data_IF_234473762615
#
_entry.id   IF_234473762615
#
_cell.length_a   1.000
_cell.length_b   1.000
_cell.length_c   1.000
_cell.angle_alpha   90.00
_cell.angle_beta   90.00
_cell.angle_gamma   90.00
#
_symmetry.space_group_name_H-M   'P 1'
#
loop_
_entity.id
_entity.type
_entity.pdbx_description
1 polymer ?
#
# COMPACT_ATOMS: atom_id res chain seq x y z
N UNK A 1 -10.99 25.83 -6.06
CA UNK A 1 -9.70 25.41 -5.82
C UNK A 1 -9.84 23.92 -6.51
N UNK A 2 -9.48 23.35 -7.41
CA UNK A 2 -9.46 21.89 -8.24
C UNK A 2 -9.25 20.93 -7.48
N UNK A 3 -9.43 20.06 -6.95
CA UNK A 3 -8.71 18.90 -6.08
C UNK A 3 -9.01 17.58 -7.66
N UNK A 4 -7.28 17.44 -7.33
CA UNK A 4 -6.74 16.54 -8.09
C UNK A 4 -6.49 15.21 -7.37
N UNK A 5 -7.10 14.78 -6.47
CA UNK A 5 -6.65 13.71 -5.64
C UNK A 5 -7.72 12.73 -6.20
N UNK A 6 -7.38 11.33 -6.52
CA UNK A 6 -7.66 10.32 -7.41
C UNK A 6 -7.70 8.82 -6.32
N UNK A 7 -8.78 8.54 -5.72
CA UNK A 7 -9.21 7.09 -5.04
C UNK A 7 -9.17 5.78 -6.32
N UNK A 8 -7.88 4.81 -5.93
CA UNK A 8 -7.88 4.06 -6.57
C UNK A 8 -8.26 2.87 -5.61
N UNK A 9 -9.16 2.14 -5.53
CA UNK A 9 -9.30 0.98 -4.90
C UNK A 9 -9.76 -0.05 -5.63
N UNK A 10 -10.45 -1.57 -5.39
CA UNK A 10 -10.36 -2.89 -6.34
C UNK A 10 -11.09 -2.65 -7.39
N UNK A 11 -11.84 -1.75 -7.27
CA UNK A 11 -12.80 -1.22 -8.47
C UNK A 11 -12.71 -0.63 -9.52
N UNK A 12 -11.34 0.04 -9.68
CA UNK A 12 -10.87 0.94 -10.23
C UNK A 12 -11.19 0.88 -12.23
N UNK A 13 -11.40 1.70 -12.94
CA UNK A 13 -11.85 1.50 -13.93
C UNK A 13 -10.78 1.69 -14.97
N UNK A 14 -10.28 2.79 -14.63
CA UNK A 14 -9.24 3.12 -15.50
C UNK A 14 -8.16 2.63 -15.65
N UNK A 15 -7.40 1.73 -16.60
CA UNK A 15 -6.59 0.92 -16.67
C UNK A 15 -4.69 1.39 -16.24
N UNK A 16 -4.96 2.45 -16.86
CA UNK A 16 -3.95 3.15 -16.42
C UNK A 16 -3.47 3.38 -15.53
N UNK A 17 -4.63 3.79 -14.02
CA UNK A 17 -4.16 3.97 -12.84
C UNK A 17 -3.81 2.36 -11.93
N UNK A 18 -4.78 1.04 -12.83
CA UNK A 18 -4.66 -0.32 -12.45
C UNK A 18 -3.36 -0.92 -12.43
N UNK A 19 -2.38 -0.11 -13.78
CA UNK A 19 -1.57 -0.64 -14.09
C UNK A 19 -0.75 0.19 -13.08
N UNK A 20 -0.45 1.33 -12.66
CA UNK A 20 0.81 2.22 -11.37
C UNK A 20 0.25 1.19 -10.38
N UNK A 21 -1.02 1.06 -9.80
CA UNK A 21 -1.80 0.48 -8.50
C UNK A 21 -1.28 -1.07 -8.15
N UNK A 22 -0.61 -1.72 -9.14
CA UNK A 22 -0.41 -3.34 -9.15
C UNK A 22 0.71 -3.06 -9.02
N UNK A 23 1.57 -2.44 -10.06
CA UNK A 23 3.09 -2.44 -9.80
C UNK A 23 3.67 -1.93 -8.45
N UNK A 24 2.64 -0.99 -7.94
CA UNK A 24 3.04 -0.58 -6.47
C UNK A 24 2.71 -1.77 -5.54
N UNK A 25 1.79 -1.92 -5.50
CA UNK A 25 0.88 -3.48 -4.98
C UNK A 25 1.72 -4.53 -4.85
N UNK A 26 2.53 -5.45 -5.97
CA UNK A 26 3.76 -5.64 -6.05
C UNK A 26 4.92 -5.43 -5.57
N UNK A 27 5.23 -4.38 -5.42
CA UNK A 27 6.51 -3.87 -4.93
C UNK A 27 6.63 -3.71 -3.27
N UNK A 28 5.48 -3.53 -2.98
CA UNK A 28 5.63 -3.50 -1.59
C UNK A 28 4.85 -5.13 -0.73
N UNK A 29 4.17 -5.98 -1.46
CA UNK A 29 4.45 -7.37 -1.28
C UNK A 29 5.76 -8.16 -1.17
N UNK A 30 6.10 -7.59 -2.28
CA UNK A 30 7.80 -7.97 -2.59
C UNK A 30 8.29 -7.81 -0.85
N UNK A 31 8.36 -6.08 -0.64
CA UNK A 31 8.82 -5.42 0.25
C UNK A 31 8.37 -6.52 1.66
N UNK A 32 7.39 -6.13 1.75
CA UNK A 32 6.50 -7.27 3.35
C UNK A 32 7.07 -8.49 3.51
N UNK A 33 7.28 -9.15 2.34
CA UNK A 33 8.29 -10.51 2.54
C UNK A 33 8.99 -10.85 3.06
N UNK A 34 9.81 -9.89 1.94
CA UNK A 34 11.63 -9.50 2.63
C UNK A 34 12.24 -9.05 3.90
N UNK A 35 10.55 -8.66 4.32
CA UNK A 35 10.88 -7.80 5.59
C UNK A 35 10.03 -8.27 6.90
N UNK A 36 9.27 -9.78 6.94
CA UNK A 36 8.12 -10.17 7.62
C UNK A 36 8.80 -9.75 9.15
N UNK A 37 7.68 -8.84 9.72
CA UNK A 37 8.45 -8.79 11.12
C UNK A 37 8.34 -10.36 12.19
N UNK A 38 9.86 -10.45 12.35
CA UNK A 38 10.03 -10.81 13.15
C UNK A 38 9.11 -11.80 14.61
N UNK A 39 8.67 -11.04 15.38
CA UNK A 39 7.67 -10.92 16.23
C UNK A 39 6.57 -11.56 15.79
N UNK A 40 6.00 -11.38 14.72
CA UNK A 40 5.12 -11.81 13.97
C UNK A 40 5.15 -13.09 13.91
N UNK A 41 6.44 -13.66 13.58
CA UNK A 41 6.92 -14.59 12.80
C UNK A 41 6.95 -15.54 14.12
N UNK A 42 7.61 -15.74 14.85
CA UNK A 42 7.61 -16.80 16.08
C UNK A 42 6.39 -16.25 16.89
N UNK A 43 5.46 -15.66 16.59
CA UNK A 43 4.12 -15.50 17.68
C UNK A 43 3.04 -16.51 16.58
N UNK A 44 3.38 -16.30 15.43
CA UNK A 44 2.89 -16.87 14.24
C UNK A 44 0.91 -15.86 14.50
N UNK A 45 1.68 -14.45 14.48
CA UNK A 45 0.45 -13.65 13.92
C UNK A 45 -0.07 -13.94 12.96
N UNK A 46 -1.68 -13.73 12.87
CA UNK A 46 -2.54 -13.42 11.34
C UNK A 46 -3.01 -12.22 11.80
N UNK A 47 -3.42 -11.83 10.57
CA UNK A 47 -4.91 -10.86 10.44
C UNK A 47 -4.34 -9.81 9.08
N UNK A 48 -6.05 -9.18 9.03
CA UNK A 48 -5.81 -8.63 7.88
C UNK A 48 -6.50 -7.21 8.15
N UNK A 49 -5.79 -5.75 7.47
CA UNK A 49 -5.96 -4.92 7.72
C UNK A 49 -5.86 -4.23 6.27
N UNK A 50 -7.04 -3.33 6.66
CA UNK A 50 -7.21 -2.39 5.78
C UNK A 50 -6.09 -0.76 5.39
N UNK A 51 -5.58 -0.31 4.65
CA UNK A 51 -4.76 0.61 4.44
C UNK A 51 -4.82 1.49 3.33
N UNK A 52 -4.93 2.96 3.73
CA UNK A 52 -4.55 3.96 2.10
C UNK A 52 -3.47 4.18 2.09
N UNK A 53 -2.61 4.55 1.26
CA UNK A 53 -1.26 4.80 1.03
C UNK A 53 -1.50 6.44 0.01
N UNK A 54 -1.64 7.20 0.23
CA UNK A 54 -1.41 8.49 -0.69
C UNK A 54 0.03 8.83 -1.11
N UNK A 55 0.11 8.38 -2.58
CA UNK A 55 1.18 9.27 -2.93
C UNK A 55 1.40 10.90 -4.11
N UNK A 56 2.66 11.02 -4.00
CA UNK A 56 2.85 12.41 -4.65
C UNK A 56 3.12 11.75 -5.81
N UNK A 57 3.36 12.66 -7.20
CA UNK A 57 3.92 12.39 -8.39
C UNK A 57 5.51 12.03 -8.61
N UNK A 58 5.93 12.30 -7.29
CA UNK A 58 7.52 11.82 -7.65
C UNK A 58 7.81 10.39 -6.97
N UNK A 59 6.48 10.01 -6.23
CA UNK A 59 6.17 9.07 -5.90
C UNK A 59 6.61 8.82 -4.46
N UNK A 60 6.55 9.69 -3.81
CA UNK A 60 6.71 9.81 -2.46
C UNK A 60 5.45 9.71 -1.57
N UNK A 61 5.96 9.13 -0.69
CA UNK A 61 4.45 9.12 0.61
C UNK A 61 3.83 10.43 0.90
N UNK A 62 2.04 10.99 0.60
CA UNK A 62 2.20 11.94 1.17
C UNK A 62 1.30 11.81 2.70
N UNK A 63 0.42 10.32 2.76
CA UNK A 63 0.13 9.86 3.87
C UNK A 63 -0.07 8.57 3.62
N UNK A 64 -0.34 8.23 5.17
CA UNK A 64 -0.48 6.49 5.36
C UNK A 64 -1.75 6.63 6.45
N UNK A 65 -2.97 5.87 5.64
CA UNK A 65 -3.81 5.78 6.85
C UNK A 65 -4.34 4.03 7.00
N UNK A 66 -4.06 3.71 8.39
CA UNK A 66 -5.13 2.47 9.01
C UNK A 66 -6.46 2.77 8.49
N UNK A 67 -7.27 2.20 7.65
CA UNK A 67 -8.92 2.27 7.91
C UNK A 67 -9.17 1.12 8.52
N UNK A 68 -8.84 -0.02 8.85
CA UNK A 68 -9.38 -1.06 9.82
C UNK A 68 -8.45 -1.63 10.33
N UNK A 69 -7.91 -1.93 11.32
CA UNK A 69 -6.69 -2.42 11.87
C UNK A 69 -6.83 -3.95 11.85
N UNK A 70 -6.05 -4.58 11.97
CA UNK A 70 -5.50 -6.21 11.67
C UNK A 70 -6.13 -6.75 13.30
N UNK A 71 -6.20 -6.01 14.40
CA UNK A 71 -6.58 -6.36 15.91
C UNK A 71 -4.88 -6.38 16.38
N UNK A 72 -3.96 -6.07 15.39
CA UNK A 72 -2.53 -6.49 16.10
C UNK A 72 -1.36 -5.16 16.08
N UNK A 73 -1.33 -4.30 17.25
CA UNK A 73 -0.63 -3.23 16.73
C UNK A 73 0.73 -3.33 16.05
N UNK A 74 1.89 -4.89 16.04
CA UNK A 74 2.25 -5.36 15.86
C UNK A 74 2.50 -5.45 14.22
N UNK A 75 1.37 -5.46 13.89
CA UNK A 75 1.05 -6.41 12.08
C UNK A 75 0.63 -4.27 11.47
N UNK A 76 0.20 -3.83 12.15
CA UNK A 76 -0.49 -2.36 11.58
C UNK A 76 1.29 -1.55 11.59
N UNK A 77 1.50 -1.57 12.40
CA UNK A 77 2.90 -0.80 12.12
C UNK A 77 3.94 -1.44 11.03
N UNK A 78 3.86 -2.90 11.09
CA UNK A 78 4.62 -3.08 9.95
C UNK A 78 4.58 -3.15 8.71
N UNK A 79 3.19 -3.25 9.00
CA UNK A 79 2.63 -2.74 6.96
C UNK A 79 3.01 -1.26 7.09
N UNK A 80 2.84 -0.49 7.61
CA UNK A 80 3.16 1.08 7.50
C UNK A 80 4.75 1.10 7.41
N UNK A 81 5.82 0.14 8.27
CA UNK A 81 6.87 0.46 8.20
C UNK A 81 7.35 -0.18 6.28
N UNK A 82 6.78 -1.46 6.19
CA UNK A 82 6.86 -2.16 4.60
C UNK A 82 6.67 -1.05 4.04
N UNK A 83 5.93 0.12 3.86
CA UNK A 83 5.18 0.80 2.90
C UNK A 83 6.49 2.19 2.70
N UNK A 84 7.08 2.28 3.81
CA UNK A 84 7.70 3.26 3.63
C UNK A 84 9.41 2.83 3.46
N UNK A 85 9.78 2.08 3.68
CA UNK A 85 10.61 1.37 3.02
C UNK A 85 10.72 1.65 1.85
N UNK A 86 9.75 1.26 0.75
CA UNK A 86 9.55 1.63 -0.39
C UNK A 86 9.63 2.19 -1.02
N UNK A 87 9.44 3.55 -0.27
CA UNK A 87 9.23 4.74 -1.21
C UNK A 87 11.38 5.57 -1.07
N UNK A 88 11.37 6.35 -2.12
CA UNK A 88 9.73 6.71 -3.32
C UNK A 88 9.73 5.54 -4.12
N UNK A 89 8.62 5.77 -4.20
CA UNK A 89 8.06 4.44 -5.22
C UNK A 89 8.29 5.27 -6.98
N UNK A 90 7.75 4.48 -7.70
CA UNK A 90 7.58 4.83 -9.46
C UNK A 90 7.37 6.49 -9.41
N UNK A 91 7.57 7.60 -10.10
CA UNK A 91 6.91 8.76 -10.02
C UNK A 91 5.75 8.39 -11.01
N UNK A 92 4.66 9.29 -11.27
CA UNK A 92 3.83 8.89 -11.89
C UNK A 92 4.15 9.18 -13.14
N UNK A 93 3.48 8.15 -14.59
CA UNK A 93 3.46 8.59 -15.68
C UNK A 93 2.79 9.62 -16.01
N UNK A 94 3.30 10.26 -17.08
CA UNK A 94 2.63 11.37 -17.23
C UNK A 94 1.23 11.47 -17.83
N UNK A 95 0.74 10.46 -18.13
CA UNK A 95 -0.95 10.62 -18.40
C UNK A 95 -1.21 10.66 -16.84
N UNK A 96 -1.05 10.12 -15.51
CA UNK A 96 -1.38 9.91 -14.73
C UNK A 96 -1.33 11.66 -14.39
N UNK A 97 0.03 11.94 -14.31
CA UNK A 97 0.37 13.56 -13.74
C UNK A 97 -0.42 14.29 -14.21
N UNK A 98 -0.69 14.37 -15.70
CA UNK A 98 -1.90 15.49 -15.76
C UNK A 98 -3.06 15.54 -15.11
N UNK A 99 -3.65 14.17 -14.47
CA UNK A 99 -4.80 14.25 -14.33
C UNK A 99 -4.95 14.44 -12.02
N UNK A 100 -3.85 13.94 -12.05
CA UNK A 100 -4.30 14.13 -10.41
C UNK A 100 -3.11 14.55 -10.09
N UNK A 101 -2.88 15.32 -8.82
CA UNK A 101 -1.51 15.28 -7.35
C UNK A 101 -1.14 14.52 -7.11
N UNK A 102 -2.26 13.95 -6.21
CA UNK A 102 -2.32 13.10 -4.80
C UNK A 102 -3.11 11.64 -5.29
N UNK A 103 -2.54 10.40 -5.67
CA UNK A 103 -3.14 8.98 -6.05
C UNK A 103 -2.78 8.26 -4.79
N UNK A 104 -4.26 7.90 -4.00
CA UNK A 104 -4.47 7.04 -2.96
C UNK A 104 -5.13 6.09 -3.48
N UNK A 105 -4.23 5.07 -2.98
CA UNK A 105 -4.44 3.51 -3.19
C UNK A 105 -5.09 2.75 -1.95
N UNK A 106 -5.99 1.89 -1.81
CA UNK A 106 -6.73 1.23 -0.81
C UNK A 106 -6.61 0.11 -1.05
N UNK A 107 -5.84 -0.85 -0.44
CA UNK A 107 -6.17 -2.29 -0.51
C UNK A 107 -6.15 -2.65 1.04
N UNK A 108 -6.44 -4.46 0.93
CA UNK A 108 -6.60 -4.78 2.28
C UNK A 108 -5.38 -5.90 2.20
N UNK A 109 -4.33 -5.78 3.22
CA UNK A 109 -3.18 -6.26 3.29
C UNK A 109 -3.41 -7.22 4.31
N UNK A 110 -3.16 -9.04 4.08
CA UNK A 110 -3.21 -10.00 4.84
C UNK A 110 -1.96 -10.65 4.94
N UNK A 111 -1.33 -10.48 6.75
CA UNK A 111 -0.68 -11.12 7.19
C UNK A 111 -1.04 -12.98 7.35
N UNK A 112 -0.01 -13.81 7.03
CA UNK A 112 -0.57 -15.29 7.06
C UNK A 112 0.45 -15.98 7.93
N UNK A 113 0.24 -17.18 8.48
CA UNK A 113 0.56 -17.83 9.32
C UNK A 113 1.34 -18.69 9.29
N UNK A 114 1.06 -18.37 7.72
CA UNK A 114 3.05 -18.57 7.14
C UNK A 114 3.76 -17.91 6.40
N UNK A 115 3.95 -16.72 7.53
CA UNK A 115 4.96 -15.99 7.26
C UNK A 115 4.95 -15.10 5.73
N UNK A 116 3.83 -15.30 5.42
CA UNK A 116 3.67 -14.63 3.80
C UNK A 116 2.58 -12.95 4.18
N UNK A 117 2.89 -12.09 3.56
CA UNK A 117 2.15 -10.81 3.13
C UNK A 117 1.44 -10.91 1.79
N UNK A 118 -0.05 -11.30 1.54
CA UNK A 118 -0.83 -10.79 0.84
C UNK A 118 -1.50 -9.56 0.83
N UNK A 119 -1.99 -9.04 -0.55
CA UNK A 119 -3.08 -8.00 -0.72
C UNK A 119 -3.72 -8.01 -1.84
N UNK A 120 -4.70 -7.73 -1.76
CA UNK A 120 -6.09 -7.69 -2.52
C UNK A 120 -6.75 -6.61 -2.89
#
# INVERSE_FOLDING_TARGET
>A
MCIRDRYIGARTKEYKYALYAEAWRQKVETLGNMNYPEEAREKKFSGQLRMTVSLKPDGRIDNIEINQSSGFKILDEAARKIVELGAPYAPFPEDIKKEVDILSITRTWTFTKDDTLSSQ
#
